data_IF_457980639753
#
_entry.id   IF_457980639753
#
_cell.length_a   1.000
_cell.length_b   1.000
_cell.length_c   1.000
_cell.angle_alpha   90.00
_cell.angle_beta   90.00
_cell.angle_gamma   90.00
#
_symmetry.space_group_name_H-M   'P 1'
#
loop_
_entity.id
_entity.type
_entity.pdbx_description
1 polymer ?
#
# COMPACT_ATOMS: atom_id res chain seq x y z
N UNK A 1 1.73 7.08 -8.44
CA UNK A 1 2.86 6.08 -8.67
C UNK A 1 4.12 5.67 -7.55
N UNK A 2 3.72 6.78 -6.16
CA UNK A 2 5.13 6.23 -5.62
C UNK A 2 4.80 5.21 -4.24
N UNK A 3 3.70 5.35 -4.19
CA UNK A 3 3.17 4.72 -2.94
C UNK A 3 3.43 3.36 -3.86
N UNK A 4 2.85 3.47 -4.92
CA UNK A 4 2.57 1.44 -5.18
C UNK A 4 4.29 0.64 -5.26
N UNK A 5 5.19 1.77 -5.72
CA UNK A 5 6.87 1.55 -6.03
C UNK A 5 7.24 0.84 -4.72
N UNK A 6 6.76 1.65 -3.35
CA UNK A 6 7.17 1.41 -2.21
C UNK A 6 6.42 -0.11 -1.76
N UNK A 7 5.27 0.04 -2.08
CA UNK A 7 4.81 -1.58 -1.89
C UNK A 7 5.70 -2.65 -2.64
N UNK A 8 5.94 -2.76 -3.76
CA UNK A 8 6.98 -3.15 -4.87
C UNK A 8 8.36 -3.42 -4.02
N UNK A 9 8.87 -2.47 -3.63
CA UNK A 9 10.00 -2.29 -2.81
C UNK A 9 9.78 -3.23 -1.44
N UNK A 10 9.02 -2.76 -1.07
CA UNK A 10 8.96 -3.56 0.58
C UNK A 10 8.52 -5.07 0.51
N UNK A 11 8.20 -5.58 -0.67
CA UNK A 11 8.48 -7.10 -1.20
C UNK A 11 9.14 -7.18 -1.38
N UNK A 12 10.13 -6.84 -1.91
CA UNK A 12 11.66 -7.34 -2.78
C UNK A 12 12.72 -6.98 -2.20
N UNK A 13 12.52 -5.97 -1.28
CA UNK A 13 14.09 -5.33 -1.08
C UNK A 13 14.20 -6.43 0.60
N UNK A 14 15.18 -6.93 0.66
CA UNK A 14 15.61 -7.77 1.84
C UNK A 14 15.97 -6.82 3.40
N UNK A 15 16.64 -5.76 2.79
CA UNK A 15 17.26 -4.52 3.71
C UNK A 15 16.48 -3.30 4.03
N UNK A 16 14.81 -3.62 3.78
CA UNK A 16 14.03 -2.74 3.97
C UNK A 16 13.31 -2.93 5.31
N UNK A 17 13.32 -1.98 6.15
CA UNK A 17 12.88 -2.45 7.53
C UNK A 17 11.51 -1.92 7.73
N UNK A 18 11.36 -0.76 6.94
CA UNK A 18 9.35 -0.14 6.93
C UNK A 18 9.47 0.55 5.86
N UNK A 19 8.14 0.58 5.77
CA UNK A 19 7.22 1.44 4.60
C UNK A 19 6.54 2.15 4.74
N UNK A 20 6.54 3.13 3.99
CA UNK A 20 5.03 4.45 4.02
C UNK A 20 4.53 5.05 3.19
N UNK A 21 4.16 3.97 2.22
CA UNK A 21 3.21 4.20 0.75
C UNK A 21 2.18 5.21 1.34
N UNK A 22 2.10 6.45 0.03
CA UNK A 22 1.35 7.18 -0.05
C UNK A 22 0.53 7.21 -1.36
N UNK A 23 -1.13 7.11 -1.16
CA UNK A 23 -1.71 7.20 -2.59
C UNK A 23 -1.60 6.23 -3.43
N UNK A 24 -1.11 5.16 -3.16
CA UNK A 24 -0.84 4.15 -4.33
C UNK A 24 -0.85 2.53 -3.65
N UNK A 25 -1.55 2.29 -5.00
CA UNK A 25 -1.23 0.53 -4.67
C UNK A 25 -1.30 -0.91 -5.69
N UNK A 26 -0.10 -1.37 -5.74
CA UNK A 26 -0.13 -2.12 -6.72
C UNK A 26 -0.78 -2.80 -7.22
N UNK A 27 -0.70 -3.25 -8.64
CA UNK A 27 -1.25 -4.06 -9.40
C UNK A 27 -1.27 -5.48 -8.58
N UNK A 28 -2.31 -6.44 -8.10
CA UNK A 28 -2.28 -7.53 -7.63
C UNK A 28 -2.09 -8.86 -8.37
N UNK A 29 -1.90 -8.40 -9.92
CA UNK A 29 -1.31 -9.10 -10.87
C UNK A 29 0.16 -9.92 -10.55
N UNK A 30 0.98 -8.30 -9.94
CA UNK A 30 2.20 -8.79 -9.87
C UNK A 30 2.75 -8.60 -8.91
N UNK A 31 1.98 -7.76 -7.61
CA UNK A 31 2.76 -7.74 -6.33
C UNK A 31 1.38 -8.43 -5.28
N UNK A 32 1.92 -9.00 -4.93
CA UNK A 32 1.11 -9.63 -3.70
C UNK A 32 1.40 -8.61 -2.08
N UNK A 33 0.86 -7.52 -1.62
CA UNK A 33 0.86 -7.18 -0.90
C UNK A 33 0.75 -7.69 1.04
N UNK A 34 -0.16 -8.70 0.53
CA UNK A 34 -0.44 -9.46 1.60
C UNK A 34 1.46 -10.08 2.39
N UNK A 35 2.21 -10.42 1.53
CA UNK A 35 3.35 -11.32 1.29
C UNK A 35 4.33 -9.93 2.20
N UNK A 36 3.97 -9.29 2.18
CA UNK A 36 5.09 -7.95 2.85
C UNK A 36 5.10 -8.52 4.60
N UNK A 37 6.44 -8.27 5.32
CA UNK A 37 6.72 -9.12 6.24
C UNK A 37 6.83 -7.67 7.19
N UNK A 38 7.71 -6.59 6.88
CA UNK A 38 7.66 -5.53 7.44
C UNK A 38 6.51 -4.71 7.47
N UNK A 39 6.79 -3.69 8.81
CA UNK A 39 5.74 -3.11 9.10
C UNK A 39 5.14 -1.85 7.82
N UNK A 40 3.93 -1.53 7.72
CA UNK A 40 3.68 -1.00 6.24
C UNK A 40 2.42 0.28 7.54
N UNK A 41 3.27 1.40 7.02
CA UNK A 41 1.86 2.42 6.75
C UNK A 41 1.59 3.13 5.86
N UNK A 42 -0.16 2.81 5.24
CA UNK A 42 -0.59 3.09 4.10
C UNK A 42 -1.27 4.76 4.10
N UNK A 43 -1.11 5.78 3.77
CA UNK A 43 -1.95 6.69 3.57
C UNK A 43 -2.91 6.88 2.47
N UNK A 44 -3.97 6.88 2.51
CA UNK A 44 -4.98 6.89 1.29
C UNK A 44 -6.10 8.30 1.72
N UNK A 45 -6.05 9.04 0.43
CA UNK A 45 -7.34 10.14 0.54
C UNK A 45 -8.90 9.64 0.35
N UNK A 46 -9.76 9.66 1.52
CA UNK A 46 -11.22 8.86 1.42
C UNK A 46 -11.90 9.95 0.13
N UNK A 47 -11.28 10.86 -0.78
CA UNK A 47 -11.86 11.21 -1.78
C UNK A 47 -11.09 11.61 -2.85
N UNK A 48 -9.94 10.24 -3.17
CA UNK A 48 -9.31 9.63 -4.19
C UNK A 48 -10.12 8.89 -4.97
N UNK A 49 -10.41 9.82 -6.60
CA UNK A 49 -11.19 9.16 -7.25
C UNK A 49 -10.48 8.07 -8.56
N UNK A 50 -9.18 7.62 -7.98
CA UNK A 50 -8.38 6.82 -8.74
C UNK A 50 -8.54 5.47 -8.91
N UNK A 51 -9.35 4.93 -9.14
CA UNK A 51 -10.47 3.75 -9.01
C UNK A 51 -9.54 2.58 -9.28
N UNK A 52 -8.58 1.66 -8.40
CA UNK A 52 -7.93 0.68 -8.90
C UNK A 52 -6.87 1.05 -8.09
N UNK A 53 -6.04 2.09 -8.23
CA UNK A 53 -4.88 2.83 -7.98
C UNK A 53 -4.66 2.94 -6.60
N UNK A 54 -5.41 4.58 -6.08
CA UNK A 54 -5.55 4.58 -5.09
C UNK A 54 -7.28 5.11 -4.43
N UNK A 55 -8.12 3.96 -4.41
CA UNK A 55 -9.03 3.78 -4.38
C UNK A 55 -8.94 3.30 -2.73
N UNK A 56 -9.69 4.02 -2.10
CA UNK A 56 -10.11 4.25 -0.64
C UNK A 56 -10.84 2.52 -0.13
N UNK A 57 -11.27 2.20 -1.12
CA UNK A 57 -12.00 0.72 -0.97
C UNK A 57 -10.80 -0.47 -1.27
N UNK A 58 -9.88 -0.31 -2.21
CA UNK A 58 -8.92 -1.04 -2.78
C UNK A 58 -7.95 -1.17 -1.58
N UNK A 59 -7.53 -0.45 -1.03
CA UNK A 59 -6.41 -0.05 0.20
C UNK A 59 -7.08 -1.05 1.28
N UNK A 60 -8.37 -0.33 1.93
CA UNK A 60 -9.29 -1.12 3.36
C UNK A 60 -9.03 -2.71 2.59
N UNK A 61 -9.84 -3.22 1.75
CA UNK A 61 -9.87 -4.70 1.66
C UNK A 61 -8.32 -5.38 1.26
N UNK A 62 -7.12 -4.85 1.26
CA UNK A 62 -5.70 -4.92 0.66
C UNK A 62 -4.80 -4.98 2.14
N UNK A 63 -5.29 -3.82 3.39
CA UNK A 63 -3.96 -3.63 3.90
C UNK A 63 -4.63 -3.73 5.48
N UNK A 64 -6.13 -4.16 5.37
CA UNK A 64 -6.58 -4.22 6.49
C UNK A 64 -6.37 -2.90 7.75
N UNK A 65 -6.68 -3.23 8.68
CA UNK A 65 -7.13 -2.58 9.73
C UNK A 65 -5.18 -2.15 9.90
N UNK A 66 -4.26 -3.16 9.93
CA UNK A 66 -3.14 -2.16 9.87
C UNK A 66 -2.23 -1.10 9.52
N UNK A 67 -2.91 -0.42 8.38
CA UNK A 67 -2.61 0.45 7.73
C UNK A 67 -3.10 1.96 7.93
N UNK A 68 -4.23 1.77 8.69
CA UNK A 68 -4.48 2.98 9.15
C UNK A 68 -4.48 4.30 10.19
N UNK A 69 -3.22 4.60 9.26
CA UNK A 69 -3.07 6.15 9.95
C UNK A 69 -3.84 7.12 9.66
N UNK A 70 -5.23 7.30 10.57
CA UNK A 70 -5.95 8.68 9.82
C UNK A 70 -5.62 9.82 10.22
N UNK A 71 -5.33 10.67 9.23
CA UNK A 71 -5.32 11.83 8.95
C UNK A 71 -6.06 12.27 7.99
#
# INVERSE_FOLDING_TARGET
MGGALTFAAAQHVPLLEAAAPCYGIPDARYFQVESIKIPLLGTFGGRDTHTGFADPAVSVARLGAQGMGQV
#
